data_IF_562214465983
#
_entry.id   IF_562214465983
#
_cell.length_a   1.000
_cell.length_b   1.000
_cell.length_c   1.000
_cell.angle_alpha   90.00
_cell.angle_beta   90.00
_cell.angle_gamma   90.00
#
_symmetry.space_group_name_H-M   'P 1'
#
loop_
_entity.id
_entity.type
_entity.pdbx_description
1 polymer ?
#
# COMPACT_ATOMS: atom_id res chain seq x y z
N UNK A 1 0.63 22.45 -1.07
CA UNK A 1 -0.27 21.73 -1.51
C UNK A 1 -0.88 20.81 -0.39
N UNK A 2 -1.63 20.68 0.03
CA UNK A 2 -2.19 20.80 1.46
C UNK A 2 -3.59 19.48 1.60
N UNK A 3 -3.38 18.04 1.87
CA UNK A 3 -4.38 17.65 2.77
C UNK A 3 -5.25 18.88 3.39
N UNK A 4 -6.39 19.01 3.87
CA UNK A 4 -6.82 20.30 4.37
C UNK A 4 -6.80 19.93 6.02
N UNK A 5 -5.41 20.16 6.08
CA UNK A 5 -5.32 19.59 7.86
C UNK A 5 -4.02 21.04 7.82
N UNK A 6 -3.81 20.94 9.20
CA UNK A 6 -2.07 21.99 9.75
C UNK A 6 -1.44 21.35 9.88
N UNK A 7 -1.02 20.22 9.22
CA UNK A 7 0.13 19.19 9.11
C UNK A 7 0.78 19.39 8.18
N UNK A 8 2.12 18.84 7.90
CA UNK A 8 2.89 18.85 6.82
C UNK A 8 2.54 17.82 5.91
N UNK A 9 2.32 17.75 4.52
CA UNK A 9 1.74 17.05 3.48
C UNK A 9 2.59 15.74 3.92
N UNK A 10 3.70 15.63 3.82
CA UNK A 10 4.65 14.20 3.89
C UNK A 10 3.93 14.10 5.30
N UNK A 11 4.13 14.38 6.64
CA UNK A 11 3.87 13.95 7.98
C UNK A 11 2.70 13.11 7.96
N UNK A 12 1.56 14.21 7.51
CA UNK A 12 0.20 13.65 7.48
C UNK A 12 -0.24 12.53 6.64
N UNK A 13 0.86 12.22 5.11
CA UNK A 13 0.87 11.12 4.17
C UNK A 13 1.22 9.74 5.22
N UNK A 14 2.53 10.06 6.09
CA UNK A 14 3.03 8.58 6.67
C UNK A 14 2.47 8.43 7.31
N UNK A 15 1.94 9.60 8.67
CA UNK A 15 0.68 9.07 9.46
C UNK A 15 -0.39 8.40 9.01
N UNK A 16 -1.41 8.64 7.99
CA UNK A 16 -2.38 7.97 7.87
C UNK A 16 -2.16 6.75 7.37
N UNK A 17 -1.48 6.48 6.28
CA UNK A 17 -0.67 5.11 5.53
C UNK A 17 -0.08 4.27 7.18
N UNK A 18 0.88 4.58 7.85
CA UNK A 18 1.01 3.45 8.68
C UNK A 18 0.17 3.23 9.99
N UNK A 19 -1.00 4.20 10.24
CA UNK A 19 -2.50 3.94 11.22
C UNK A 19 -3.19 2.91 10.07
N UNK A 20 -3.33 3.08 8.97
CA UNK A 20 -4.06 2.24 8.41
C UNK A 20 -2.89 0.45 8.05
N UNK A 21 -2.20 1.10 8.36
CA UNK A 21 -1.50 -0.51 7.98
C UNK A 21 -1.28 -1.20 9.19
N UNK A 22 -1.64 -0.61 10.17
CA UNK A 22 -1.37 -1.28 11.72
C UNK A 22 -3.01 -1.58 12.04
N UNK A 23 -4.09 -1.28 11.87
CA UNK A 23 -5.37 -1.44 11.80
C UNK A 23 -5.75 -2.40 10.92
N UNK A 24 -5.13 -2.40 10.03
CA UNK A 24 -5.16 -3.21 8.89
C UNK A 24 -4.70 -5.18 9.57
N UNK A 25 -3.79 -4.89 9.91
CA UNK A 25 -2.78 -5.81 10.35
C UNK A 25 -3.72 -6.36 11.88
N UNK A 26 -4.28 -5.67 12.71
CA UNK A 26 -4.96 -6.13 13.83
C UNK A 26 -6.51 -6.82 13.41
N UNK A 27 -6.89 -5.95 12.59
CA UNK A 27 -8.10 -6.62 11.75
C UNK A 27 -7.92 -8.01 11.51
N UNK A 28 -7.31 -8.52 10.71
CA UNK A 28 -6.63 -9.40 9.94
C UNK A 28 -6.28 -10.53 11.22
N UNK A 29 -5.69 -9.95 12.19
CA UNK A 29 -5.42 -10.93 13.32
C UNK A 29 -6.67 -11.22 14.22
N UNK A 30 -7.51 -10.41 14.24
CA UNK A 30 -8.76 -10.56 15.46
C UNK A 30 -9.74 -11.38 14.15
N UNK A 31 -9.75 -11.73 12.94
CA UNK A 31 -10.84 -12.00 12.42
C UNK A 31 -10.39 -13.28 11.52
N UNK A 32 -10.77 -15.06 11.97
CA UNK A 32 -9.52 -16.20 11.30
C UNK A 32 -10.02 -15.75 9.51
N UNK A 33 -11.64 -15.21 9.05
CA UNK A 33 -11.92 -14.95 7.75
C UNK A 33 -11.22 -14.02 7.02
N UNK A 34 -10.48 -13.42 7.56
CA UNK A 34 -9.99 -12.18 6.85
C UNK A 34 -7.91 -12.26 7.22
N UNK A 35 -7.32 -11.80 5.49
CA UNK A 35 -6.26 -12.37 5.30
C UNK A 35 -5.78 -10.46 5.22
N UNK A 36 -4.51 -10.20 5.38
CA UNK A 36 -3.68 -9.48 5.11
C UNK A 36 -2.65 -9.76 3.76
N UNK A 37 -3.49 -9.16 2.37
CA UNK A 37 -2.54 -9.18 1.39
C UNK A 37 -1.05 -8.03 1.94
N UNK A 38 0.31 -8.16 1.57
CA UNK A 38 0.81 -6.88 1.74
C UNK A 38 1.96 -6.42 0.64
N UNK A 39 0.43 -6.22 -0.37
CA UNK A 39 0.41 -4.96 -1.50
C UNK A 39 1.33 -3.40 -1.02
N UNK A 40 0.70 -3.26 0.22
CA UNK A 40 1.87 -1.89 0.25
C UNK A 40 3.21 -2.14 0.43
N UNK A 41 3.69 -2.70 1.18
CA UNK A 41 5.16 -3.54 1.36
C UNK A 41 5.75 -4.01 0.40
N UNK A 42 5.20 -4.76 -0.94
CA UNK A 42 5.59 -5.00 -2.25
C UNK A 42 5.55 -3.22 -2.30
N UNK A 43 4.84 -2.39 -2.59
CA UNK A 43 5.41 -1.41 -3.52
C UNK A 43 6.09 -0.46 -3.34
N UNK A 44 6.45 -0.57 -1.45
CA UNK A 44 7.26 0.68 -0.90
C UNK A 44 8.67 0.02 -0.85
N UNK A 45 9.18 -1.32 -0.63
CA UNK A 45 10.06 -2.19 -0.68
C UNK A 45 10.78 -2.28 -2.53
N UNK A 46 9.90 -2.19 -3.23
CA UNK A 46 10.53 -2.20 -4.61
C UNK A 46 11.36 -1.14 -4.87
N UNK A 47 12.14 -1.05 -6.59
CA UNK A 47 13.06 0.06 -6.77
C UNK A 47 11.61 0.59 -7.10
N UNK A 48 11.91 2.11 -6.87
CA UNK A 48 11.27 3.58 -6.97
C UNK A 48 11.28 3.72 -8.41
N UNK A 49 12.28 3.71 -9.15
CA UNK A 49 12.44 3.69 -10.79
C UNK A 49 11.85 2.95 -11.54
N UNK A 50 11.20 1.87 -10.88
CA UNK A 50 10.33 0.74 -11.76
C UNK A 50 8.99 0.90 -11.44
N UNK A 51 8.71 1.17 -10.03
CA UNK A 51 7.24 0.73 -9.58
C UNK A 51 6.38 2.03 -9.22
N UNK A 52 7.21 3.53 -9.30
CA UNK A 52 6.50 4.52 -9.01
C UNK A 52 6.17 5.75 -10.56
N UNK A 53 5.20 6.78 -10.85
CA UNK A 53 5.43 7.26 -11.93
C UNK A 53 6.13 8.54 -11.29
N UNK A 54 6.06 9.22 -12.56
CA UNK A 54 7.41 10.37 -12.18
C UNK A 54 6.57 11.26 -11.14
N UNK A 55 5.53 11.33 -10.24
CA UNK A 55 5.19 12.36 -9.24
C UNK A 55 5.39 11.47 -7.90
N UNK A 56 6.08 10.18 -8.21
CA UNK A 56 5.86 9.59 -7.04
C UNK A 56 4.80 9.51 -6.08
N UNK A 57 3.50 9.52 -6.57
CA UNK A 57 2.48 9.04 -5.49
C UNK A 57 1.21 8.28 -6.77
N UNK A 58 1.65 8.06 -7.47
CA UNK A 58 0.98 6.82 -8.58
C UNK A 58 1.79 5.81 -8.39
N UNK A 59 1.50 4.41 -8.42
CA UNK A 59 2.10 3.05 -9.22
C UNK A 59 2.02 3.03 -10.40
N UNK A 60 2.94 2.92 -11.04
CA UNK A 60 2.98 2.05 -12.71
C UNK A 60 1.89 1.46 -12.74
N UNK A 61 1.33 1.20 -14.06
CA UNK A 61 0.07 0.28 -14.24
C UNK A 61 0.97 -1.05 -14.40
N UNK A 62 2.02 -1.59 -15.12
CA UNK A 62 2.84 -2.55 -14.99
C UNK A 62 3.26 -3.15 -13.62
N UNK A 63 3.59 -2.42 -12.36
CA UNK A 63 3.55 -2.49 -11.21
C UNK A 63 2.41 -2.51 -10.04
N UNK A 64 1.67 -2.64 -10.89
CA UNK A 64 0.20 -2.76 -10.42
C UNK A 64 -0.71 -4.19 -11.27
N UNK A 65 -0.55 -4.11 -12.14
CA UNK A 65 -0.76 -5.73 -12.73
C UNK A 65 0.21 -6.74 -12.13
N UNK A 66 1.37 -6.61 -11.96
CA UNK A 66 2.25 -7.95 -11.13
C UNK A 66 1.89 -7.83 -9.82
N UNK A 67 1.45 -7.34 -9.22
CA UNK A 67 0.79 -7.43 -7.60
C UNK A 67 -0.72 -7.69 -7.78
N UNK A 68 -1.30 -7.50 -8.85
CA UNK A 68 -2.38 -8.20 -9.02
C UNK A 68 -2.22 -9.90 -9.19
N UNK A 69 -1.26 -10.21 -10.47
CA UNK A 69 -1.06 -11.88 -10.30
C UNK A 69 -0.90 -12.65 -9.15
N UNK A 70 0.23 -11.88 -8.60
CA UNK A 70 0.55 -12.63 -7.26
C UNK A 70 -0.82 -12.66 -5.98
N UNK A 71 -1.65 -11.79 -5.90
CA UNK A 71 -2.34 -11.73 -5.44
C UNK A 71 -3.44 -12.83 -5.64
N UNK A 72 -4.03 -12.90 -7.00
CA UNK A 72 -4.86 -14.49 -7.56
C UNK A 72 -3.77 -15.53 -7.00
N UNK A 73 -2.43 -15.32 -7.91
CA UNK A 73 -1.78 -16.77 -7.32
C UNK A 73 -1.74 -17.11 -5.79
N UNK A 74 -1.50 -16.31 -4.91
CA UNK A 74 -2.05 -16.68 -3.64
C UNK A 74 -3.35 -16.65 -2.99
N UNK A 75 -4.58 -16.61 -3.52
CA UNK A 75 -5.77 -17.12 -3.44
C UNK A 75 -6.86 -17.59 -3.84
N UNK A 76 -6.50 -17.82 -5.29
CA UNK A 76 -6.98 -18.33 -6.42
C UNK A 76 -6.39 -19.61 -7.39
N UNK A 77 -5.52 -19.64 -6.97
CA UNK A 77 -4.65 -21.16 -7.51
C UNK A 77 -4.30 -21.76 -5.92
#
# INVERSE_FOLDING_TARGET
>A
MNTFSSMDIVVANTWAKSLLRAVAQEWAQAHDNVDYFPSYEIVQNSDRAVVWERDLRHVRGAGAQHIMELFVRSYLA
#
